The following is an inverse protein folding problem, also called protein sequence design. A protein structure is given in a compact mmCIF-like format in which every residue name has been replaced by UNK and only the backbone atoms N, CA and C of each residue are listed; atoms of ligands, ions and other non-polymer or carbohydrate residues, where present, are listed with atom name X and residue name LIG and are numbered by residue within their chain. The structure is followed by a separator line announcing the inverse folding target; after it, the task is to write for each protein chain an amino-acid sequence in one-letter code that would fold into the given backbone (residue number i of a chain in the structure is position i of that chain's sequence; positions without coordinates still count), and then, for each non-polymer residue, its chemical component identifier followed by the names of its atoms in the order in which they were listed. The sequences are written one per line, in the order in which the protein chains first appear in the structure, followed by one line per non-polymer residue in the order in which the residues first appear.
data_IF_367251024673
#
_entry.id   IF_367251024673
#
_cell.length_a   1.000
_cell.length_b   1.000
_cell.length_c   1.000
_cell.angle_alpha   90.00
_cell.angle_beta   90.00
_cell.angle_gamma   90.00
#
_symmetry.space_group_name_H-M   'P 1'
#
loop_
_entity.id
_entity.type
_entity.pdbx_description
1 polymer ?
#
# COMPACT_ATOMS: atom_id res chain seq x y z
N UNK A 1 -3.57 4.69 22.86
CA UNK A 1 -4.24 4.37 21.46
C UNK A 1 -4.00 5.78 20.44
N UNK A 2 -3.01 5.65 19.46
CA UNK A 2 -3.29 6.53 18.76
C UNK A 2 -3.81 7.91 18.21
N UNK A 3 -3.36 9.51 18.82
CA UNK A 3 -3.85 10.30 18.97
C UNK A 3 -3.53 11.23 18.13
N UNK A 4 -3.02 10.88 17.48
CA UNK A 4 -2.69 11.77 16.51
C UNK A 4 -3.28 10.90 14.60
N UNK A 5 -4.21 9.89 14.91
CA UNK A 5 -4.02 9.20 13.72
C UNK A 5 -2.95 8.44 13.93
N UNK A 6 -3.18 7.16 12.32
CA UNK A 6 -2.14 6.53 11.90
C UNK A 6 -1.33 6.64 10.45
N UNK A 7 0.01 6.73 10.16
CA UNK A 7 0.50 6.36 9.12
C UNK A 7 0.38 5.35 8.15
N UNK A 8 -0.48 4.73 6.86
CA UNK A 8 -0.93 3.94 6.21
C UNK A 8 0.28 4.01 4.76
N UNK A 9 1.08 3.03 4.38
CA UNK A 9 1.33 2.95 3.18
C UNK A 9 0.79 1.73 2.59
N UNK A 10 0.18 1.45 1.74
CA UNK A 10 -1.22 0.85 1.33
C UNK A 10 -0.88 0.33 -0.16
N UNK A 11 0.18 -0.86 -0.59
CA UNK A 11 0.41 -1.71 -0.94
C UNK A 11 -0.33 -2.56 -1.87
N UNK A 12 -0.46 -2.36 -3.53
CA UNK A 12 -1.90 -3.27 -3.80
C UNK A 12 -3.15 -2.58 -3.70
N UNK A 13 -3.77 -1.41 -3.41
CA UNK A 13 -4.85 -1.42 -2.52
C UNK A 13 -6.17 -1.63 -2.94
N UNK A 14 -6.23 -1.85 -4.14
CA UNK A 14 -6.97 -2.05 -4.92
C UNK A 14 -8.34 -0.82 -4.59
N UNK A 15 -9.68 -1.20 -4.37
CA UNK A 15 -10.97 -0.69 -4.18
C UNK A 15 -10.37 0.39 -2.53
N UNK A 16 -9.71 -0.16 -1.55
CA UNK A 16 -9.45 0.75 -0.09
C UNK A 16 -9.89 -0.49 1.42
N UNK A 17 -9.92 -1.25 1.07
CA UNK A 17 -10.42 -2.79 1.64
C UNK A 17 -9.87 -2.20 3.20
N UNK A 18 -8.53 -2.04 3.29
CA UNK A 18 -7.58 -1.98 4.62
C UNK A 18 -8.32 -0.91 5.37
N UNK A 19 -8.91 0.47 4.59
CA UNK A 19 -8.97 1.66 4.80
C UNK A 19 -10.26 2.05 5.39
N UNK A 20 -11.01 1.44 4.33
CA UNK A 20 -12.58 1.00 5.59
C UNK A 20 -12.62 0.12 6.25
N UNK A 21 -11.78 -0.84 6.32
CA UNK A 21 -11.33 -1.49 7.98
C UNK A 21 -11.29 -0.80 8.77
N UNK A 22 -9.93 0.00 8.53
CA UNK A 22 -9.62 0.99 9.77
C UNK A 22 -10.58 2.35 10.24
N UNK A 23 -11.48 2.98 9.15
CA UNK A 23 -12.62 3.84 9.36
C UNK A 23 -13.23 3.11 10.34
N UNK A 24 -13.80 2.55 10.15
CA UNK A 24 -14.85 1.38 10.61
C UNK A 24 -14.74 0.99 12.26
N UNK A 25 -12.76 0.86 12.55
CA UNK A 25 -12.51 0.59 13.65
C UNK A 25 -12.48 1.54 14.57
N UNK A 26 -12.63 2.81 14.02
CA UNK A 26 -12.41 4.41 14.47
C UNK A 26 -11.11 4.81 14.49
N UNK A 27 -10.36 4.43 14.05
CA UNK A 27 -8.85 4.29 14.03
C UNK A 27 -8.81 5.61 12.56
N UNK A 28 -8.77 6.50 13.52
CA UNK A 28 -8.23 8.14 12.30
C UNK A 28 -7.07 8.07 11.58
N UNK A 29 -7.40 7.84 9.85
CA UNK A 29 -5.99 8.02 9.27
C UNK A 29 -5.37 9.15 9.14
N UNK A 30 -4.06 9.42 9.49
CA UNK A 30 -4.05 11.16 9.42
C UNK A 30 -3.22 10.52 7.89
N UNK A 31 -2.69 10.00 7.45
CA UNK A 31 -1.90 9.86 5.77
C UNK A 31 -1.94 8.32 5.41
N UNK A 32 -2.49 8.47 4.50
CA UNK A 32 -2.40 6.78 3.39
C UNK A 32 -1.60 7.46 2.29
N UNK A 33 -0.69 6.46 1.77
CA UNK A 33 0.00 6.11 0.78
C UNK A 33 -0.37 4.85 -0.10
N UNK A 34 -1.15 5.51 -0.85
CA UNK A 34 -2.20 4.17 -1.31
C UNK A 34 -1.13 3.84 -3.37
N UNK A 35 -1.29 2.60 -3.24
CA UNK A 35 -0.12 2.43 -4.67
C UNK A 35 -1.01 1.22 -5.03
N UNK A 36 -1.89 1.84 -6.57
CA UNK A 36 -2.59 1.22 -6.95
C UNK A 36 -2.94 1.31 -8.42
N UNK A 37 -2.63 -0.20 -9.43
CA UNK A 37 -2.44 0.74 -10.62
C UNK A 37 -3.73 0.95 -11.71
N UNK A 38 -4.78 -0.18 -11.02
CA UNK A 38 -6.16 0.28 -11.27
C UNK A 38 -6.51 1.66 -11.32
N UNK A 39 -7.26 2.75 -12.02
CA UNK A 39 -7.60 3.72 -12.42
C UNK A 39 -8.81 3.65 -11.70
N UNK A 40 -9.64 2.92 -12.05
CA UNK A 40 -11.04 2.59 -11.58
C UNK A 40 -11.11 2.05 -9.57
N UNK A 41 -10.20 1.77 -9.59
CA UNK A 41 -9.97 1.27 -8.72
C UNK A 41 -9.12 2.19 -7.16
N UNK A 42 -8.51 3.25 -8.01
CA UNK A 42 -8.01 4.48 -7.22
C UNK A 42 -9.14 5.47 -7.35
N UNK A 43 -9.87 5.96 -8.36
CA UNK A 43 -10.90 6.53 -8.39
C UNK A 43 -12.35 6.13 -7.26
N UNK A 44 -12.12 4.91 -7.14
CA UNK A 44 -13.32 4.01 -6.03
C UNK A 44 -12.38 4.50 -4.76
N UNK A 45 -11.30 4.76 -4.28
CA UNK A 45 -11.24 4.76 -2.62
C UNK A 45 -11.19 6.08 -2.92
N UNK A 46 -10.72 6.73 -4.04
CA UNK A 46 -10.85 8.31 -3.46
C UNK A 46 -12.15 9.04 -3.45
N UNK A 47 -13.22 8.39 -4.24
CA UNK A 47 -14.57 9.00 -3.86
C UNK A 47 -14.80 8.56 -2.68
N UNK A 48 -14.73 7.25 -1.93
CA UNK A 48 -15.17 7.17 -0.47
C UNK A 48 -14.32 7.69 0.38
N UNK A 49 -12.94 8.23 0.14
CA UNK A 49 -11.93 8.92 0.95
C UNK A 49 -12.89 10.26 1.21
N UNK A 50 -13.03 11.24 -0.29
CA UNK A 50 -13.11 12.75 0.23
C UNK A 50 -14.97 12.87 0.83
N UNK A 51 -15.58 11.49 1.26
CA UNK A 51 -16.95 11.67 2.06
C UNK A 51 -16.52 10.89 2.95
N UNK A 52 -15.63 10.66 3.67
CA UNK A 52 -15.71 10.08 4.91
C UNK A 52 -14.28 9.94 5.91
N UNK A 53 -13.14 10.11 5.22
CA UNK A 53 -11.97 10.73 5.68
C UNK A 53 -11.63 12.23 5.44
N UNK A 54 -10.60 12.42 6.61
CA UNK A 54 -10.42 14.15 6.97
C UNK A 54 -8.35 14.40 6.86
N UNK A 55 -8.20 12.65 6.65
CA UNK A 55 -6.47 12.92 6.54
C UNK A 55 -6.75 13.04 5.28
N UNK A 56 -4.85 12.87 4.85
CA UNK A 56 -4.46 13.26 3.19
C UNK A 56 -4.43 11.48 3.15
N UNK A 57 -4.58 11.57 1.49
CA UNK A 57 -4.31 10.12 0.96
C UNK A 57 -3.08 10.98 -0.75
N UNK A 58 -2.47 9.92 -0.78
CA UNK A 58 -1.31 10.06 -1.65
C UNK A 58 -1.47 8.56 -2.26
N UNK A 59 -1.81 9.34 -3.69
CA UNK A 59 -1.96 8.21 -4.97
C UNK A 59 -0.81 7.91 -5.76
N UNK A 60 -0.17 6.58 -5.76
CA UNK A 60 0.78 6.38 -6.47
C UNK A 60 0.57 5.50 -7.50
N UNK A 61 0.33 5.30 -8.89
CA UNK A 61 0.08 4.56 -9.96
C UNK A 61 0.94 2.99 -10.03
N UNK A 62 2.15 3.01 -10.21
CA UNK A 62 2.71 2.02 -10.14
C UNK A 62 3.51 1.73 -9.17
N UNK A 63 3.40 0.72 -8.38
CA UNK A 63 4.24 0.22 -7.09
C UNK A 63 6.08 -0.28 -7.62
N UNK A 64 6.29 0.01 -8.99
CA UNK A 64 7.41 0.33 -9.80
C UNK A 64 8.47 1.54 -9.41
N UNK A 65 7.38 2.77 -9.42
CA UNK A 65 7.48 3.95 -9.46
C UNK A 65 7.87 3.98 -7.30
N UNK A 66 7.59 3.40 -7.14
CA UNK A 66 8.31 3.68 -5.40
C UNK A 66 9.72 3.05 -5.20
N UNK A 67 10.92 4.17 -5.59
CA UNK A 67 12.01 3.58 -5.21
C UNK A 67 12.22 4.28 -4.03
N UNK A 68 13.27 3.71 -3.54
CA UNK A 68 13.83 3.54 -1.99
C UNK A 68 13.90 4.78 -1.77
N UNK A 69 14.49 6.13 -2.20
CA UNK A 69 14.49 7.59 -2.20
C UNK A 69 13.30 8.07 -1.97
N UNK A 70 12.03 7.34 -2.73
CA UNK A 70 10.86 8.28 -2.56
C UNK A 70 10.20 7.61 -1.13
N UNK A 71 10.56 6.29 -0.76
CA UNK A 71 9.83 5.79 0.70
C UNK A 71 10.65 6.88 1.67
N UNK A 72 12.33 7.02 1.83
CA UNK A 72 12.97 7.56 2.40
C UNK A 72 12.47 9.01 2.61
N UNK A 73 12.00 9.20 1.56
CA UNK A 73 11.70 11.07 1.37
C UNK A 73 9.84 10.78 2.19
N UNK A 74 9.11 9.71 2.34
CA UNK A 74 7.54 9.67 2.72
C UNK A 74 8.07 8.98 4.26
N UNK A 75 8.95 8.60 4.77
CA UNK A 75 9.37 8.52 6.17
C UNK A 75 9.68 9.87 6.95
N UNK A 76 10.45 9.98 6.33
CA UNK A 76 11.30 11.50 6.80
C UNK A 76 9.98 12.98 6.80
N UNK A 77 8.78 12.86 5.77
CA UNK A 77 8.12 13.83 5.73
C UNK A 77 7.03 13.36 6.74
N UNK A 78 6.90 12.48 7.04
CA UNK A 78 5.59 11.87 8.09
C UNK A 78 6.07 11.33 9.40
N UNK A 79 7.53 11.48 9.63
CA UNK A 79 8.00 10.59 10.46
C UNK A 79 7.84 9.04 10.85
N UNK A 80 7.80 8.33 9.58
CA UNK A 80 7.51 6.87 9.48
C UNK A 80 6.03 6.66 9.24
N UNK A 81 5.92 5.11 9.03
CA UNK A 81 5.05 4.41 8.51
C UNK A 81 4.60 4.03 9.81
N UNK A 82 3.25 3.83 10.56
CA UNK A 82 3.17 3.24 11.58
C UNK A 82 2.32 1.76 11.34
N UNK A 83 1.96 1.71 9.54
CA UNK A 83 0.95 0.20 8.87
C UNK A 83 1.66 0.44 7.39
N UNK A 84 2.30 -1.02 7.05
CA UNK A 84 2.51 -1.53 5.85
C UNK A 84 1.57 -2.37 5.83
N UNK A 85 0.65 -2.06 5.00
CA UNK A 85 -0.73 -3.31 3.93
C UNK A 85 -0.85 -3.64 2.58
N UNK A 86 -0.87 -4.46 2.35
CA UNK A 86 -1.16 -5.11 0.65
C UNK A 86 -1.25 -6.41 0.79
N UNK A 87 -1.77 -6.76 -0.18
CA UNK A 87 -2.39 -8.03 -1.03
C UNK A 87 -1.53 -7.94 -2.31
N UNK A 88 -0.42 -8.35 -2.81
CA UNK A 88 -0.02 -8.59 -4.64
C UNK A 88 -1.03 -9.64 -4.88
N UNK A 89 -1.13 -8.99 -6.38
CA UNK A 89 -2.18 -10.12 -7.41
C UNK A 89 -2.03 -11.56 -7.16
N UNK A 90 -3.04 -12.38 -6.88
CA UNK A 90 -2.75 -13.82 -6.53
C UNK A 90 -3.17 -14.92 -8.15
N UNK A 91 -2.77 -14.37 -9.09
CA UNK A 91 -3.76 -14.95 -10.14
C UNK A 91 -2.47 -15.87 -10.82
N UNK A 92 -1.81 -15.97 -9.64
CA UNK A 92 -0.30 -17.04 -10.03
C UNK A 92 -0.25 -17.95 -9.02
N UNK A 93 -0.80 -17.46 -7.73
CA UNK A 93 -0.89 -18.02 -6.51
C UNK A 93 -1.89 -18.69 -6.25
N UNK A 94 -3.24 -18.57 -6.68
CA UNK A 94 -4.45 -19.42 -6.81
C UNK A 94 -4.50 -20.62 -7.92
N UNK A 95 -4.68 -21.76 -6.73
CA UNK A 95 -4.35 -23.22 -7.88
C UNK A 95 -5.22 -23.46 -8.45
N UNK A 96 -6.33 -22.83 -9.35
CA UNK A 96 -7.78 -22.61 -10.51
C UNK A 96 -6.89 -22.65 -11.96
N UNK A 97 -5.70 -21.76 -12.09
CA UNK A 97 -4.59 -21.72 -13.14
C UNK A 97 -4.09 -23.16 -13.25
N UNK A 98 -4.73 -23.88 -14.32
CA UNK A 98 -4.02 -25.15 -14.71
C UNK A 98 -3.42 -25.38 -15.82
N UNK A 99 -2.98 -24.18 -16.47
CA UNK A 99 -2.30 -24.03 -17.62
C UNK A 99 -0.80 -22.99 -17.23
N UNK A 100 -0.61 -22.49 -17.02
CA UNK A 100 0.90 -21.50 -16.67
C UNK A 100 1.70 -21.88 -14.98
N UNK A 101 2.27 -23.00 -15.28
CA UNK A 101 3.19 -22.60 -13.57
C UNK A 101 4.58 -22.00 -13.35
N UNK A 102 4.50 -21.13 -13.50
CA UNK A 102 6.03 -20.19 -13.05
C UNK A 102 6.29 -19.83 -12.31
N UNK A 103 5.18 -20.56 -11.04
CA UNK A 103 5.35 -20.13 -9.80
C UNK A 103 5.90 -18.67 -8.95
N UNK A 104 6.87 -18.68 -8.08
CA UNK A 104 7.59 -17.21 -8.04
C UNK A 104 7.87 -16.60 -9.11
N UNK A 105 8.38 -16.95 -10.17
CA UNK A 105 9.06 -16.04 -11.14
C UNK A 105 8.70 -15.87 -12.21
N UNK A 106 6.87 -16.19 -12.40
CA UNK A 106 6.72 -15.42 -13.41
C UNK A 106 6.05 -13.60 -13.35
N UNK A 107 6.01 -13.05 -14.25
CA UNK A 107 5.74 -11.50 -14.55
C UNK A 107 4.89 -10.71 -13.30
N UNK A 108 3.54 -11.84 -13.37
CA UNK A 108 2.56 -11.18 -11.87
C UNK A 108 3.28 -11.39 -10.44
N UNK A 109 4.20 -12.92 -10.32
CA UNK A 109 4.88 -12.66 -9.02
C UNK A 109 6.04 -12.01 -8.56
N UNK A 110 6.29 -11.34 -9.67
CA UNK A 110 8.13 -10.46 -9.11
C UNK A 110 7.59 -9.24 -8.76
N UNK A 111 5.87 -9.13 -8.95
CA UNK A 111 5.16 -7.74 -7.75
C UNK A 111 5.17 -8.41 -6.22
N UNK A 112 5.06 -9.39 -5.40
CA UNK A 112 5.89 -10.04 -4.30
C UNK A 112 7.07 -9.73 -3.73
N UNK A 113 8.10 -9.76 -4.59
CA UNK A 113 9.09 -9.05 -4.41
C UNK A 113 9.11 -7.77 -4.12
N UNK A 114 8.38 -6.91 -4.99
CA UNK A 114 8.24 -5.18 -4.47
C UNK A 114 7.58 -5.14 -3.46
N UNK A 115 7.35 -6.10 -2.58
CA UNK A 115 6.31 -5.73 -1.79
C UNK A 115 7.72 -5.95 -0.40
N UNK A 116 7.99 -7.08 -0.31
CA UNK A 116 9.14 -6.89 0.60
C UNK A 116 10.42 -6.16 0.65
N UNK A 117 10.89 -5.47 -0.83
CA UNK A 117 12.01 -4.50 -1.05
C UNK A 117 11.61 -3.02 -0.21
N UNK A 118 9.99 -2.83 -0.44
CA UNK A 118 9.72 -1.87 0.10
C UNK A 118 9.42 -1.99 1.78
N UNK A 119 9.08 -2.88 2.27
CA UNK A 119 8.90 -3.62 3.94
C UNK A 119 10.41 -2.63 4.12
N UNK A 120 11.56 -3.72 3.59
CA UNK A 120 12.92 -3.61 3.96
C UNK A 120 13.44 -2.06 3.81
N UNK A 121 12.48 -1.27 3.10
CA UNK A 121 13.23 -0.04 2.55
C UNK A 121 12.71 0.90 3.73
N UNK A 122 11.19 0.61 3.93
CA UNK A 122 10.74 1.43 5.14
C UNK A 122 11.09 0.94 6.49
N UNK A 123 11.80 -0.21 6.95
CA UNK A 123 12.54 -0.32 8.12
C UNK A 123 13.66 0.07 8.23
N UNK A 124 14.91 -0.01 7.01
CA UNK A 124 15.80 0.63 6.80
C UNK A 124 15.86 2.44 6.81
N UNK A 125 14.84 2.44 6.45
CA UNK A 125 15.16 4.39 6.69
C UNK A 125 14.42 4.50 7.86
N UNK A 126 13.56 4.11 8.70
CA UNK A 126 13.28 4.75 9.70
C UNK A 126 13.96 4.23 11.22
N UNK A 127 15.07 3.53 10.93
CA UNK A 127 15.98 3.01 11.39
C UNK A 127 17.32 3.84 11.20
N UNK A 128 17.55 4.76 10.51
CA UNK A 128 18.31 6.09 9.74
C UNK A 128 17.68 7.05 10.59
N UNK A 129 16.57 7.34 11.04
CA UNK A 129 15.85 8.37 11.46
C UNK A 129 16.30 8.75 13.04
#
# INVERSE_FOLDING_TARGET
MYPNGVNVLSLFTGIGGGEVALHRLGIHMRTVVSVEIGEVNRRILRGWWDQTQTGTLIEIADVKSLTDDRIATFVRRFGGFDLVIGGSPCNNLAGSNRHHRDGLEGEQSALFYHYFRIVDAVKSAMGRM
#
